data_IF_653375607424
#
_entry.id   IF_653375607424
#
_cell.length_a   1.000
_cell.length_b   1.000
_cell.length_c   1.000
_cell.angle_alpha   90.00
_cell.angle_beta   90.00
_cell.angle_gamma   90.00
#
_symmetry.space_group_name_H-M   'P 1'
#
loop_
_entity.id
_entity.type
_entity.pdbx_description
1 polymer ?
#
# COMPACT_ATOMS: atom_id res chain seq x y z
N UNK A 1 15.65 -3.25 5.10
CA UNK A 1 15.78 -2.81 3.17
C UNK A 1 17.06 -2.03 3.14
N UNK A 2 17.88 -2.09 2.17
CA UNK A 2 18.73 -1.15 1.57
C UNK A 2 17.90 -0.65 0.70
N UNK A 3 17.96 0.67 0.51
CA UNK A 3 17.43 2.09 -0.43
C UNK A 3 17.66 1.41 -2.03
N UNK A 4 16.87 1.37 -2.72
CA UNK A 4 17.07 1.01 -4.03
C UNK A 4 18.54 1.83 -4.85
N UNK A 5 19.50 1.31 -5.40
CA UNK A 5 20.49 2.35 -5.58
C UNK A 5 19.63 3.15 -7.07
N UNK A 6 20.72 4.41 -7.00
CA UNK A 6 20.03 5.09 -8.49
C UNK A 6 19.67 3.73 -9.96
N UNK A 7 21.06 3.44 -10.05
CA UNK A 7 20.79 2.20 -10.97
C UNK A 7 19.64 1.43 -11.09
N UNK A 8 19.27 1.05 -10.12
CA UNK A 8 17.77 0.31 -9.60
C UNK A 8 16.71 1.18 -9.94
N UNK A 9 16.92 2.43 -9.40
CA UNK A 9 15.48 3.37 -9.80
C UNK A 9 15.02 3.92 -11.05
N UNK A 10 16.12 3.36 -12.18
CA UNK A 10 16.02 3.76 -13.37
C UNK A 10 14.91 2.20 -14.19
N UNK A 11 14.96 1.42 -13.22
CA UNK A 11 13.55 0.41 -13.51
C UNK A 11 12.91 0.69 -12.87
N UNK A 12 11.35 1.81 -13.67
CA UNK A 12 10.28 2.42 -13.06
C UNK A 12 9.47 1.70 -12.20
N UNK A 13 9.50 0.17 -12.67
CA UNK A 13 8.08 -0.62 -11.80
C UNK A 13 8.62 -0.50 -9.88
N UNK A 14 10.08 -0.85 -10.17
CA UNK A 14 10.70 -1.18 -8.63
C UNK A 14 10.49 0.14 -8.19
N UNK A 15 10.69 1.25 -8.49
CA UNK A 15 11.20 2.62 -7.84
C UNK A 15 9.84 2.68 -7.08
N UNK A 16 8.82 2.89 -8.29
CA UNK A 16 6.96 3.08 -7.80
C UNK A 16 6.56 2.75 -6.76
N UNK A 17 6.70 1.46 -6.78
CA UNK A 17 6.51 -0.16 -5.85
C UNK A 17 7.58 0.14 -4.57
N UNK A 18 8.67 0.60 -4.70
CA UNK A 18 9.03 1.23 -3.30
C UNK A 18 8.53 2.15 -2.73
N UNK A 19 8.47 3.45 -3.51
CA UNK A 19 7.88 4.11 -2.86
C UNK A 19 6.44 3.93 -2.00
N UNK A 20 5.48 3.42 -3.02
CA UNK A 20 4.04 2.72 -2.22
C UNK A 20 4.08 1.90 -0.89
N UNK A 21 5.41 1.07 -1.16
CA UNK A 21 5.64 0.45 0.70
C UNK A 21 5.75 1.77 1.66
N UNK A 22 6.72 2.04 1.42
CA UNK A 22 7.34 3.21 2.03
C UNK A 22 6.21 4.25 2.59
N UNK A 23 5.46 4.99 1.52
CA UNK A 23 3.92 5.81 1.88
C UNK A 23 3.05 5.04 2.98
N UNK A 24 2.67 3.73 2.24
CA UNK A 24 2.33 2.90 2.82
C UNK A 24 2.48 2.98 4.24
N UNK A 25 3.78 2.19 4.65
CA UNK A 25 4.57 1.86 5.82
C UNK A 25 4.56 3.58 7.09
N UNK A 26 4.35 4.78 5.95
CA UNK A 26 4.51 5.76 6.69
C UNK A 26 2.93 6.60 7.16
N UNK A 27 1.88 5.61 6.59
CA UNK A 27 0.43 6.07 6.94
C UNK A 27 -0.07 5.28 7.91
N UNK A 28 0.49 3.59 7.66
CA UNK A 28 0.23 2.51 8.76
C UNK A 28 -0.08 3.14 9.81
N UNK A 29 -1.60 2.95 10.32
CA UNK A 29 -2.36 3.10 11.72
C UNK A 29 -2.48 4.58 12.05
N UNK A 30 -2.59 5.72 10.95
CA UNK A 30 -2.42 6.79 11.44
C UNK A 30 -3.67 7.80 10.70
N UNK A 31 -3.98 7.41 10.11
CA UNK A 31 -4.83 7.95 8.67
C UNK A 31 -6.49 8.43 9.94
N UNK A 32 -6.69 9.65 9.92
CA UNK A 32 -7.64 10.46 10.84
C UNK A 32 -8.86 10.12 9.55
N UNK A 33 -10.61 10.35 10.40
CA UNK A 33 -11.41 10.12 9.16
C UNK A 33 -11.29 11.19 8.47
N UNK A 34 -10.76 11.97 8.42
CA UNK A 34 -10.84 13.41 7.80
C UNK A 34 -9.96 13.53 6.51
N UNK A 35 -9.36 12.05 5.92
CA UNK A 35 -8.63 12.18 4.72
C UNK A 35 -9.76 10.98 3.80
N UNK A 36 -9.33 11.65 2.83
CA UNK A 36 -10.14 11.06 1.95
C UNK A 36 -9.46 10.06 1.40
N UNK A 37 -8.09 10.64 0.60
CA UNK A 37 -7.59 9.19 0.01
C UNK A 37 -5.76 9.72 0.38
N UNK A 38 -4.35 8.78 0.07
CA UNK A 38 -3.45 9.03 0.31
C UNK A 38 -2.62 8.53 -1.04
N UNK A 39 -1.53 9.25 -1.78
CA UNK A 39 -0.73 8.54 -2.77
C UNK A 39 0.11 9.24 -2.64
N UNK A 40 1.00 8.27 -3.38
CA UNK A 40 2.14 8.97 -4.32
C UNK A 40 2.60 9.18 -6.24
N UNK A 41 2.50 10.56 -5.90
CA UNK A 41 3.26 10.98 -7.70
C UNK A 41 4.79 11.15 -7.78
N UNK A 42 5.16 9.48 -8.32
CA UNK A 42 6.44 9.20 -8.73
C UNK A 42 7.37 10.14 -9.47
N UNK A 43 8.46 10.65 -9.47
CA UNK A 43 9.45 11.18 -10.49
C UNK A 43 10.58 10.27 -10.23
N UNK A 44 11.57 10.72 -10.89
CA UNK A 44 12.97 9.93 -11.15
C UNK A 44 13.96 10.08 -9.97
N UNK A 45 13.88 11.52 -9.67
CA UNK A 45 14.35 11.58 -8.14
C UNK A 45 13.17 12.31 -7.13
N UNK A 46 12.59 12.36 -7.67
CA UNK A 46 11.07 13.16 -6.18
C UNK A 46 10.23 12.29 -6.14
N UNK A 47 9.35 12.38 -5.05
CA UNK A 47 8.49 11.84 -4.53
C UNK A 47 7.39 13.08 -3.98
N UNK A 48 6.23 13.35 -5.01
CA UNK A 48 5.38 14.02 -4.02
C UNK A 48 4.05 13.47 -3.23
N UNK A 49 4.56 13.57 -2.27
CA UNK A 49 3.33 12.93 -1.39
C UNK A 49 1.31 13.35 -1.32
N UNK A 50 0.83 12.99 -2.18
CA UNK A 50 -0.58 13.60 -2.52
C UNK A 50 -1.76 13.72 -1.53
N UNK A 51 -2.68 14.14 -0.81
CA UNK A 51 -3.58 13.84 0.46
C UNK A 51 -5.03 14.71 -0.23
N UNK A 52 -6.19 14.00 -0.22
CA UNK A 52 -7.07 14.19 -0.17
C UNK A 52 -7.60 14.41 0.93
N UNK A 53 -8.42 15.55 1.39
CA UNK A 53 -8.82 15.26 2.55
C UNK A 53 -10.61 15.98 2.64
N UNK A 54 -11.05 15.54 3.58
CA UNK A 54 -12.87 15.80 3.70
C UNK A 54 -13.26 17.50 4.27
N UNK A 55 -11.87 18.00 4.97
CA UNK A 55 -12.09 19.05 5.93
C UNK A 55 -10.60 19.25 6.54
N UNK A 56 -9.81 20.74 5.79
CA UNK A 56 -8.22 20.37 6.55
C UNK A 56 -8.54 21.28 8.02
N UNK A 57 -8.11 20.30 8.94
CA UNK A 57 -8.08 21.11 10.65
C UNK A 57 -6.88 20.48 11.21
N UNK A 58 -6.68 20.96 12.02
CA UNK A 58 -4.86 20.98 13.26
C UNK A 58 -4.49 19.40 12.98
N UNK A 59 -5.73 18.49 12.98
CA UNK A 59 -5.25 16.93 13.49
C UNK A 59 -4.80 16.43 11.79
N UNK A 60 -5.16 16.81 10.49
CA UNK A 60 -5.03 16.49 9.42
C UNK A 60 -3.80 17.30 8.87
N UNK A 61 -3.78 18.38 9.48
CA UNK A 61 -1.85 18.76 9.78
C UNK A 61 -0.69 17.85 10.38
N UNK A 62 -1.28 18.05 11.33
CA UNK A 62 -0.12 17.08 12.15
C UNK A 62 -0.24 15.93 11.64
N UNK A 63 -1.37 14.92 11.18
CA UNK A 63 -0.66 13.28 10.29
C UNK A 63 -0.17 13.88 9.41
N UNK A 64 -0.48 14.99 8.29
CA UNK A 64 0.40 14.89 7.35
C UNK A 64 1.46 15.21 7.56
N UNK A 65 2.15 15.73 8.34
CA UNK A 65 3.32 16.31 9.18
C UNK A 65 4.00 14.98 8.83
N UNK A 66 3.66 14.19 10.05
CA UNK A 66 3.93 12.94 10.69
C UNK A 66 4.43 12.04 9.84
N UNK A 67 3.33 11.30 9.08
CA UNK A 67 3.53 11.13 7.45
C UNK A 67 4.42 11.73 6.71
N UNK A 68 4.72 12.46 6.28
CA UNK A 68 6.03 13.68 5.63
C UNK A 68 7.42 12.99 5.94
N UNK A 69 7.47 13.14 7.48
CA UNK A 69 8.84 13.12 8.12
C UNK A 69 9.25 11.38 8.06
N UNK A 70 8.06 10.69 8.12
CA UNK A 70 8.42 8.84 8.26
C UNK A 70 8.84 8.99 6.56
N UNK A 71 7.93 9.01 5.92
CA UNK A 71 7.97 8.91 4.40
C UNK A 71 9.67 9.22 4.00
N UNK A 72 10.12 10.54 4.60
CA UNK A 72 11.49 10.94 4.01
C UNK A 72 12.49 10.62 4.91
N UNK A 73 12.45 10.08 6.03
CA UNK A 73 13.08 9.21 6.66
C UNK A 73 13.52 7.78 6.13
N UNK A 74 12.47 7.01 5.31
CA UNK A 74 12.53 6.06 5.01
C UNK A 74 12.78 5.95 3.24
N UNK A 75 12.97 6.84 2.57
CA UNK A 75 13.52 7.01 1.33
C UNK A 75 14.79 7.25 1.32
N UNK A 76 15.37 7.74 2.27
CA UNK A 76 16.51 8.10 1.86
C UNK A 76 17.27 9.81 1.68
N UNK A 77 18.12 10.23 1.85
CA UNK A 77 18.76 11.83 1.64
C UNK A 77 19.13 12.19 0.31
N UNK A 78 18.53 11.22 -1.14
CA UNK A 78 18.66 11.47 -2.07
C UNK A 78 17.11 11.82 -3.23
N UNK A 79 15.90 11.76 -2.01
CA UNK A 79 14.36 11.84 -3.03
C UNK A 79 14.16 13.12 -2.63
N UNK A 80 13.49 14.32 -3.33
CA UNK A 80 12.92 14.96 -2.69
C UNK A 80 12.11 15.13 -2.72
N UNK A 81 10.63 15.08 -1.33
CA UNK A 81 9.87 15.01 -1.15
C UNK A 81 8.83 16.11 -0.59
N UNK A 82 8.00 16.22 -1.62
CA UNK A 82 7.57 17.39 -1.86
C UNK A 82 5.68 16.87 -1.16
N UNK A 83 4.46 17.51 -0.91
CA UNK A 83 3.32 17.71 -0.15
C UNK A 83 2.58 18.50 -0.99
N UNK A 84 1.34 17.87 -1.44
CA UNK A 84 0.30 18.25 -1.82
C UNK A 84 -0.75 17.73 -1.41
N UNK A 85 -1.87 19.28 -0.48
CA UNK A 85 -3.41 18.48 -0.06
C UNK A 85 -3.99 19.45 -0.81
N UNK A 86 -5.08 18.48 -0.98
CA UNK A 86 -6.36 18.98 -1.81
C UNK A 86 -8.02 18.48 -0.75
N UNK A 87 -8.45 19.73 -0.70
CA UNK A 87 -9.95 19.51 -0.03
C UNK A 87 -10.54 19.07 -1.32
N UNK A 88 -11.87 17.92 -0.76
CA UNK A 88 -12.85 17.69 -1.40
C UNK A 88 -14.16 16.96 -0.91
N UNK A 89 -15.13 17.09 -1.70
CA UNK A 89 -16.30 16.56 -1.15
C UNK A 89 -16.31 15.37 -1.64
N UNK A 90 -15.71 14.80 -2.33
CA UNK A 90 -15.73 12.75 -2.33
C UNK A 90 -13.70 12.92 -2.72
N UNK A 91 -14.15 11.23 -2.49
CA UNK A 91 -12.97 11.12 -2.84
C UNK A 91 -12.49 10.68 -4.85
N UNK A 92 -11.69 10.83 -4.97
CA UNK A 92 -10.83 11.37 -6.90
C UNK A 92 -9.91 10.69 -7.09
N UNK A 93 -9.67 9.27 -6.97
CA UNK A 93 -8.66 8.78 -7.58
C UNK A 93 -8.55 8.95 -8.91
N UNK A 94 -9.48 8.74 -9.58
CA UNK A 94 -9.55 8.87 -11.20
C UNK A 94 -8.94 9.75 -11.58
N UNK A 95 -8.91 10.60 -11.26
CA UNK A 95 -9.04 12.33 -11.43
C UNK A 95 -7.65 12.56 -11.76
N UNK A 96 -6.62 11.77 -10.86
CA UNK A 96 -5.24 11.83 -11.13
C UNK A 96 -4.57 10.33 -11.48
N UNK A 97 -4.30 10.33 -12.85
CA UNK A 97 -3.76 9.01 -13.52
C UNK A 97 -2.33 8.69 -13.18
N UNK A 98 -1.52 9.45 -12.87
CA UNK A 98 -0.05 10.22 -12.22
C UNK A 98 -0.04 9.85 -11.21
N UNK A 99 -0.98 9.57 -9.90
CA UNK A 99 -1.13 9.59 -8.77
C UNK A 99 -1.03 8.42 -8.18
N UNK A 100 -0.44 7.46 -8.00
CA UNK A 100 -0.09 5.83 -7.44
C UNK A 100 -1.14 6.59 -5.57
N UNK A 101 -2.33 5.29 -5.70
CA UNK A 101 -2.99 5.72 -4.48
C UNK A 101 -2.51 5.01 -3.73
N UNK A 102 -2.54 5.03 -2.79
CA UNK A 102 -2.08 3.67 -1.24
C UNK A 102 -3.17 3.74 -0.97
N UNK A 103 -3.90 4.66 -0.21
CA UNK A 103 -5.50 4.30 0.25
C UNK A 103 -6.21 5.38 -0.03
N UNK A 104 -7.74 5.03 -0.10
CA UNK A 104 -8.81 5.45 -0.33
C UNK A 104 -9.52 5.32 0.17
N UNK A 105 -10.53 6.25 1.35
CA UNK A 105 -12.06 6.28 2.19
C UNK A 105 -12.93 5.72 1.39
N UNK A 106 -13.87 4.61 1.46
CA UNK A 106 -15.15 4.01 0.87
C UNK A 106 -16.01 5.15 1.47
N UNK A 107 -16.70 5.36 0.62
CA UNK A 107 -17.66 6.91 0.55
C UNK A 107 -18.93 6.49 1.23
N UNK A 108 -18.80 4.97 1.65
CA UNK A 108 -19.97 4.59 1.68
C UNK A 108 -20.58 5.02 3.58
N UNK A 109 -19.59 5.32 4.21
CA UNK A 109 -19.76 5.58 5.96
C UNK A 109 -19.63 7.55 5.65
N UNK A 110 -20.75 7.95 6.71
CA UNK A 110 -21.24 9.07 6.97
C UNK A 110 -20.13 9.58 7.80
N UNK A 111 -19.43 10.39 7.31
CA UNK A 111 -18.32 11.42 8.08
C UNK A 111 -18.82 11.85 9.58
N UNK A 112 -18.06 11.08 10.50
CA UNK A 112 -18.34 11.68 11.88
C UNK A 112 -18.42 13.56 11.63
N UNK A 113 -19.79 13.99 12.44
CA UNK A 113 -20.05 15.23 12.34
C UNK A 113 -18.33 15.94 13.25
N UNK A 114 -18.47 17.33 12.80
CA UNK A 114 -17.07 18.21 12.56
C UNK A 114 -17.78 18.22 14.46
N UNK A 115 -16.83 18.04 15.18
CA UNK A 115 -16.91 18.00 16.53
C UNK A 115 -15.57 18.40 16.67
N UNK A 116 -16.22 19.99 17.52
CA UNK A 116 -14.43 20.51 18.22
C UNK A 116 -13.49 19.87 18.43
N UNK A 117 -12.52 20.68 18.42
CA UNK A 117 -10.67 19.79 18.48
C UNK A 117 -10.78 19.53 20.34
N UNK A 118 -11.35 18.95 20.64
CA UNK A 118 -11.20 17.98 21.97
C UNK A 118 -9.63 17.60 21.69
N UNK A 119 -8.23 18.37 22.70
CA UNK A 119 -7.30 17.91 22.59
C UNK A 119 -6.86 17.15 23.01
N UNK A 120 -6.71 15.51 21.48
CA UNK A 120 -7.09 14.49 21.72
C UNK A 120 -4.71 14.32 22.21
N UNK A 121 -4.83 14.31 23.37
CA UNK A 121 -3.61 13.49 24.04
C UNK A 121 -3.63 12.48 23.69
N UNK A 122 -2.62 12.42 22.68
CA UNK A 122 -2.22 11.04 21.77
C UNK A 122 -2.46 10.33 22.41
N UNK A 123 -3.37 9.60 23.25
CA UNK A 123 -3.49 8.03 23.69
C UNK A 123 -3.34 7.33 22.20
N UNK A 124 -1.93 7.26 21.70
CA UNK A 124 -1.69 6.25 21.22
C UNK A 124 -2.06 4.73 21.25
N UNK A 125 -3.09 4.61 20.41
CA UNK A 125 -3.47 3.05 20.36
C UNK A 125 -2.39 2.54 20.89
N UNK A 126 -2.15 1.28 21.48
CA UNK A 126 -1.09 0.04 21.45
C UNK A 126 -1.30 -0.27 20.52
N UNK A 127 -0.31 -0.69 19.69
CA UNK A 127 0.71 -1.75 18.42
C UNK A 127 -0.30 -2.47 18.29
N UNK A 128 -1.58 -2.48 17.76
CA UNK A 128 -2.31 -3.65 17.43
C UNK A 128 -2.05 -3.64 15.78
N UNK A 129 -1.94 -4.34 15.02
CA UNK A 129 -1.89 -4.59 14.14
C UNK A 129 -3.52 -5.04 13.64
N UNK A 130 -4.26 -4.66 12.36
CA UNK A 130 -5.57 -4.04 12.34
C UNK A 130 -5.67 -5.75 11.73
N UNK A 131 -6.92 -6.44 12.32
CA UNK A 131 -7.31 -7.68 12.00
C UNK A 131 -8.61 -7.35 11.15
N UNK A 132 -8.84 -8.94 10.66
CA UNK A 132 -9.93 -8.95 9.14
C UNK A 132 -11.44 -8.63 10.47
N UNK A 133 -11.71 -8.68 11.71
CA UNK A 133 -12.65 -8.08 12.38
C UNK A 133 -12.63 -6.65 12.77
N UNK A 134 -11.86 -5.94 12.25
CA UNK A 134 -11.90 -4.72 12.22
C UNK A 134 -12.97 -4.25 11.08
N UNK A 135 -14.32 -4.33 11.57
CA UNK A 135 -15.24 -4.01 10.30
C UNK A 135 -15.34 -2.57 9.62
N UNK A 136 -15.15 -1.47 11.02
CA UNK A 136 -15.30 -0.33 10.43
C UNK A 136 -13.34 0.23 9.97
N UNK A 137 -12.71 -0.46 10.03
CA UNK A 137 -11.40 -0.70 9.48
C UNK A 137 -11.11 -1.71 8.49
N UNK A 138 -12.04 -2.45 7.60
CA UNK A 138 -12.04 -3.14 6.55
C UNK A 138 -10.86 -2.31 5.46
N UNK A 139 -11.34 -0.62 4.89
CA UNK A 139 -10.14 -0.37 4.18
C UNK A 139 -8.65 -0.55 4.73
N UNK A 140 -8.32 -0.45 5.94
CA UNK A 140 -7.35 -0.73 6.70
C UNK A 140 -6.36 -1.93 7.09
N UNK A 141 -7.54 -2.98 6.88
CA UNK A 141 -7.08 -4.75 7.33
C UNK A 141 -6.54 -4.33 5.16
N UNK A 142 -7.66 -4.51 4.31
CA UNK A 142 -6.81 -4.92 2.69
C UNK A 142 -5.38 -4.08 2.52
N UNK A 143 -5.91 -2.31 2.88
CA UNK A 143 -4.29 -1.55 3.02
C UNK A 143 -3.10 -2.45 3.34
N UNK A 144 -3.15 -2.85 5.32
CA UNK A 144 -2.33 -3.88 5.70
C UNK A 144 -1.62 -4.95 5.23
N UNK A 145 -2.85 -5.95 4.26
CA UNK A 145 -2.37 -6.90 3.58
C UNK A 145 -1.98 -6.65 2.72
N UNK A 146 -1.72 -5.32 1.68
CA UNK A 146 -1.43 -5.21 0.48
C UNK A 146 -0.53 -4.85 0.46
N UNK A 147 -0.02 -4.14 1.55
CA UNK A 147 1.72 -3.77 2.30
C UNK A 147 2.05 -5.00 2.56
N UNK A 148 1.77 -6.12 3.34
CA UNK A 148 2.45 -7.47 3.68
C UNK A 148 3.06 -7.81 2.29
N UNK A 149 1.94 -7.88 1.36
CA UNK A 149 2.30 -8.78 0.31
C UNK A 149 3.63 -7.73 -0.76
N UNK A 150 3.40 -6.43 -0.66
CA UNK A 150 3.82 -5.73 -1.49
C UNK A 150 5.82 -5.77 -0.84
N UNK A 151 6.08 -6.06 0.42
CA UNK A 151 7.23 -5.77 1.35
C UNK A 151 7.73 -7.31 0.94
N UNK A 152 6.63 -8.07 1.10
CA UNK A 152 7.45 -9.58 0.73
C UNK A 152 7.76 -10.07 -0.75
N UNK A 153 6.79 -8.69 -1.85
CA UNK A 153 7.11 -9.28 -3.33
C UNK A 153 8.75 -8.79 -3.10
N UNK A 154 9.13 -7.29 -2.77
CA UNK A 154 10.12 -6.69 -3.05
C UNK A 154 11.57 -7.24 -3.16
N UNK A 155 11.53 -8.26 -2.39
CA UNK A 155 13.03 -9.16 -2.11
C UNK A 155 12.93 -10.47 -2.84
N UNK A 156 11.97 -10.65 -3.60
CA UNK A 156 11.88 -11.93 -4.00
C UNK A 156 11.31 -12.28 -5.39
N UNK A 157 11.41 -11.33 -6.48
CA UNK A 157 10.57 -11.36 -7.79
C UNK A 157 11.50 -11.69 -8.54
N UNK A 158 11.20 -13.14 -9.17
CA UNK A 158 11.93 -13.14 -10.26
C UNK A 158 11.41 -12.96 -11.69
N UNK A 159 12.38 -12.93 -12.40
CA UNK A 159 11.81 -12.58 -14.19
C UNK A 159 10.95 -12.89 -14.32
N UNK A 160 11.10 -14.26 -14.31
CA UNK A 160 9.75 -14.99 -14.82
C UNK A 160 8.62 -14.66 -14.00
N UNK A 161 8.59 -13.86 -13.23
CA UNK A 161 7.20 -13.89 -12.58
C UNK A 161 6.37 -12.53 -13.52
N UNK A 162 5.34 -12.72 -13.65
CA UNK A 162 4.41 -12.21 -14.55
C UNK A 162 3.89 -10.82 -13.84
N UNK A 163 2.82 -11.26 -12.87
CA UNK A 163 2.12 -10.25 -11.88
C UNK A 163 1.98 -11.05 -10.63
N UNK A 164 2.26 -9.97 -9.71
CA UNK A 164 1.60 -10.53 -7.76
C UNK A 164 0.10 -9.97 -7.70
N UNK A 165 -0.82 -10.99 -7.51
CA UNK A 165 -1.86 -10.19 -6.57
C UNK A 165 -2.61 -10.73 -5.49
N UNK A 166 -3.84 -10.44 -5.01
CA UNK A 166 -4.29 -11.28 -4.06
C UNK A 166 -6.14 -10.72 -3.69
N UNK A 167 -6.92 -11.96 -2.96
CA UNK A 167 -8.17 -11.82 -2.84
C UNK A 167 -8.19 -11.95 -1.49
N UNK A 168 -8.82 -11.27 -0.86
CA UNK A 168 -9.57 -10.80 0.31
C UNK A 168 -10.61 -11.41 0.86
N UNK A 169 -10.93 -12.61 1.61
CA UNK A 169 -11.81 -12.88 2.23
C UNK A 169 -11.44 -12.61 3.87
N UNK A 170 -12.63 -12.74 4.86
CA UNK A 170 -12.95 -12.60 5.97
C UNK A 170 -11.34 -12.82 6.87
N UNK A 171 -11.80 -14.21 6.43
CA UNK A 171 -10.72 -14.65 7.45
C UNK A 171 -9.33 -15.02 6.32
N UNK A 172 -9.37 -15.04 5.17
CA UNK A 172 -8.47 -15.70 3.98
C UNK A 172 -8.00 -14.46 3.06
N UNK A 173 -6.41 -14.51 3.14
CA UNK A 173 -5.40 -14.06 2.06
C UNK A 173 -5.24 -15.31 0.90
N UNK A 174 -6.20 -15.10 0.12
CA UNK A 174 -6.08 -15.90 -1.58
C UNK A 174 -4.40 -14.96 -2.31
N UNK A 175 -3.21 -15.42 -2.14
CA UNK A 175 -2.57 -14.89 -3.13
C UNK A 175 -2.46 -15.69 -4.60
N UNK A 176 -2.08 -14.54 -5.46
CA UNK A 176 -2.46 -15.31 -7.12
C UNK A 176 -1.25 -14.77 -7.96
N UNK A 177 -0.86 -15.37 -7.95
CA UNK A 177 0.81 -15.65 -8.82
C UNK A 177 0.81 -16.05 -10.11
N UNK A 178 0.70 -15.15 -11.25
CA UNK A 178 1.31 -15.10 -12.12
C UNK A 178 2.87 -15.35 -13.01
N UNK A 179 2.89 -16.02 -13.63
CA UNK A 179 4.35 -16.37 -14.10
C UNK A 179 4.71 -16.70 -15.46
N UNK A 180 5.47 -16.19 -16.00
CA UNK A 180 5.75 -16.66 -17.43
C UNK A 180 6.16 -18.18 -17.90
N UNK A 181 6.88 -18.58 -16.50
CA UNK A 181 7.80 -19.99 -16.34
C UNK A 181 7.89 -20.44 -15.18
N UNK A 182 7.44 -21.58 -14.87
CA UNK A 182 8.02 -22.56 -13.53
C UNK A 182 9.43 -22.66 -13.70
N UNK A 183 10.44 -22.62 -12.74
CA UNK A 183 11.55 -22.90 -12.52
C UNK A 183 11.76 -22.69 -11.11
N UNK A 184 12.97 -23.84 -11.14
CA UNK A 184 13.13 -24.35 -8.91
C UNK A 184 13.37 -22.69 -8.50
N UNK A 185 13.91 -21.62 -8.87
CA UNK A 185 14.58 -20.03 -8.79
C UNK A 185 12.68 -19.56 -8.48
N UNK A 186 12.09 -19.39 -9.71
CA UNK A 186 10.55 -19.58 -8.93
C UNK A 186 9.72 -19.56 -8.35
N UNK A 187 10.02 -21.31 -8.05
CA UNK A 187 8.93 -21.85 -7.05
C UNK A 187 9.78 -21.84 -4.96
N UNK A 188 10.72 -21.23 -4.97
CA UNK A 188 11.34 -20.87 -4.09
C UNK A 188 11.24 -19.09 -3.68
N UNK A 189 11.34 -18.31 -4.46
CA UNK A 189 10.73 -16.91 -4.37
C UNK A 189 9.17 -17.09 -4.12
N UNK A 190 8.41 -17.70 -4.39
CA UNK A 190 6.95 -17.37 -4.33
C UNK A 190 6.50 -18.21 -3.41
N UNK A 191 7.66 -19.03 -2.77
CA UNK A 191 7.44 -19.73 -1.25
C UNK A 191 7.73 -19.13 -0.09
N UNK A 192 9.00 -18.06 -0.82
CA UNK A 192 8.95 -16.83 0.56
C UNK A 192 8.08 -15.60 0.44
N UNK A 193 7.75 -15.55 -0.28
CA UNK A 193 6.52 -14.55 -0.49
C UNK A 193 5.62 -15.14 0.15
N UNK A 194 5.08 -15.96 0.01
CA UNK A 194 3.72 -17.41 0.53
C UNK A 194 4.06 -17.11 2.12
N UNK A 195 5.11 -17.49 2.76
CA UNK A 195 5.82 -17.79 4.05
C UNK A 195 5.95 -16.34 4.75
N UNK A 196 6.67 -15.55 3.82
CA UNK A 196 6.78 -13.70 4.62
C UNK A 196 4.99 -13.28 4.57
N UNK A 197 4.13 -13.42 4.34
CA UNK A 197 2.51 -12.91 4.45
C UNK A 197 2.51 -13.38 5.31
N UNK A 198 2.06 -14.77 4.97
CA UNK A 198 1.34 -16.08 6.47
C UNK A 198 2.30 -15.10 7.44
N UNK A 199 3.68 -15.14 8.00
CA UNK A 199 4.26 -14.79 9.14
C UNK A 199 3.62 -13.33 9.65
N UNK A 200 3.42 -12.37 8.41
CA UNK A 200 3.03 -11.10 8.75
C UNK A 200 1.75 -11.16 9.27
N UNK A 201 0.31 -11.93 8.47
CA UNK A 201 -0.87 -11.63 8.58
C UNK A 201 -1.04 -12.63 9.78
N UNK A 202 -0.26 -13.56 10.44
CA UNK A 202 -0.86 -13.73 11.17
C UNK A 202 -1.75 -13.59 12.13
N UNK A 203 -3.06 -13.84 12.34
CA UNK A 203 -3.82 -13.26 13.30
C UNK A 203 -5.24 -14.21 13.30
N UNK A 204 -5.44 -15.44 12.79
CA UNK A 204 -6.43 -16.22 12.39
C UNK A 204 -6.57 -16.31 11.27
N UNK A 205 -6.07 -15.86 10.33
CA UNK A 205 -6.42 -15.46 9.00
C UNK A 205 -4.99 -16.50 8.66
N UNK A 206 -6.19 -17.41 7.36
CA UNK A 206 -5.43 -18.49 6.14
C UNK A 206 -4.55 -17.83 5.05
N UNK A 207 -3.03 -17.88 4.80
CA UNK A 207 -3.13 -17.47 3.38
C UNK A 207 -2.46 -19.03 2.76
N UNK A 208 -2.65 -18.53 1.40
CA UNK A 208 -3.08 -19.62 0.55
C UNK A 208 -2.33 -18.95 -0.77
N UNK A 209 -2.01 -19.96 -1.70
CA UNK A 209 -1.41 -20.01 -2.85
C UNK A 209 -2.19 -20.47 -4.02
N UNK A 210 -2.20 -19.46 -5.04
CA UNK A 210 -2.40 -20.07 -6.83
C UNK A 210 -1.49 -19.59 -7.26
N UNK A 211 -0.72 -20.24 -8.28
CA UNK A 211 -0.40 -20.21 -9.21
C UNK A 211 -0.98 -20.82 -10.34
N UNK A 212 -0.82 -19.56 -11.45
CA UNK A 212 -0.53 -19.86 -13.12
C UNK A 212 0.62 -19.25 -14.17
N UNK A 213 0.53 -20.07 -14.94
CA UNK A 213 1.49 -19.72 -15.77
C UNK A 213 0.86 -19.39 -17.23
N UNK A 214 1.01 -18.07 -17.29
CA UNK A 214 0.97 -16.84 -19.00
C UNK A 214 1.67 -16.67 -19.69
N UNK A 215 1.36 -16.36 -20.63
CA UNK A 215 2.18 -15.85 -21.76
C UNK A 215 2.11 -14.35 -21.75
N UNK A 216 0.70 -13.31 -20.60
CA UNK A 216 0.95 -12.36 -20.52
C UNK A 216 0.32 -11.91 -19.28
N UNK A 217 0.34 -10.89 -18.69
CA UNK A 217 -0.12 -10.39 -17.48
C UNK A 217 -1.80 -10.77 -17.63
N UNK A 218 -2.76 -11.03 -16.98
CA UNK A 218 -4.13 -11.09 -17.45
C UNK A 218 -4.83 -10.46 -15.72
N UNK A 219 -4.89 -9.42 -15.90
CA UNK A 219 -5.57 -8.20 -14.71
C UNK A 219 -6.68 -8.18 -14.27
N UNK A 220 -7.64 -8.28 -15.70
CA UNK A 220 -9.40 -8.60 -15.67
C UNK A 220 -9.73 -9.97 -14.45
N UNK A 221 -8.87 -10.15 -13.30
CA UNK A 221 -9.47 -11.64 -12.93
C UNK A 221 -10.40 -10.76 -11.54
N UNK A 222 -12.19 -11.07 -11.44
CA UNK A 222 -12.49 -10.90 -10.41
C UNK A 222 -11.71 -10.40 -8.78
N UNK A 223 -12.42 -9.50 -8.21
CA UNK A 223 -11.88 -9.68 -6.88
C UNK A 223 -10.36 -9.74 -6.91
N UNK A 224 -9.73 -9.80 -7.69
CA UNK A 224 -8.31 -9.65 -7.60
C UNK A 224 -7.87 -8.00 -7.67
N UNK A 225 -7.00 -7.58 -6.14
CA UNK A 225 -6.09 -6.71 -6.34
C UNK A 225 -4.63 -6.94 -6.82
N UNK A 226 -3.90 -6.31 -7.82
CA UNK A 226 -2.91 -6.78 -8.86
C UNK A 226 -1.69 -5.83 -7.65
N UNK A 227 -0.86 -6.09 -6.32
CA UNK A 227 0.40 -5.35 -6.30
C UNK A 227 1.74 -5.14 -7.35
N UNK A 228 1.52 -6.11 -7.92
CA UNK A 228 2.54 -6.27 -9.19
C UNK A 228 2.24 -6.59 -10.41
N UNK A 229 3.09 -6.23 -11.26
CA UNK A 229 2.85 -6.76 -12.49
C UNK A 229 3.70 -6.39 -13.79
N UNK A 230 4.25 -6.97 -14.61
CA UNK A 230 5.83 -6.84 -15.42
C UNK A 230 5.24 -6.10 -16.35
N UNK A 231 6.57 -5.32 -16.64
CA UNK A 231 6.07 -4.33 -17.90
C UNK A 231 7.53 -5.30 -18.27
N UNK A 232 7.13 -5.76 -20.03
CA UNK A 232 7.70 -6.39 -20.90
C UNK A 232 7.70 -5.43 -21.72
#
# INVERSE_FOLDING_TARGET
MPVPSLDDMAGIPLWGNYLDVRLTEAVLGLIPGQVAAVGVRVGDTAAELNFQVFVEDAVVLEFTEVVVARFRDSVGPGVAVTVRREAVERVMLGARRDVRWVYGAHIDHPLPPASTPARVEAVVPRRSFPTPADVDREPVWEHYVTVQITRASLRCIAPEVAAIGFRLRLSRVELVFQVFAVNAVVDEDLADIEGEVDTWVRNGVDVVAEREIVSEPRLGREGVKWTYVARR
#
